data_IF_329074378200
#
_entry.id   IF_329074378200
#
_cell.length_a   1.000
_cell.length_b   1.000
_cell.length_c   1.000
_cell.angle_alpha   90.00
_cell.angle_beta   90.00
_cell.angle_gamma   90.00
#
_symmetry.space_group_name_H-M   'P 1'
#
loop_
_entity.id
_entity.type
_entity.pdbx_description
1 polymer ?
#
# COMPACT_ATOMS: atom_id res chain seq x y z
N UNK A 1 -10.38 -15.15 0.92
CA UNK A 1 -9.32 -15.01 0.08
C UNK A 1 -8.03 -15.31 0.79
N UNK A 2 -7.27 -15.61 -0.59
CA UNK A 2 -6.20 -15.39 -0.26
C UNK A 2 -5.39 -14.30 -0.65
N UNK A 3 -4.26 -13.65 0.11
CA UNK A 3 -3.16 -12.78 -0.58
C UNK A 3 -1.85 -13.99 -1.18
N UNK A 4 -1.54 -13.39 -2.23
CA UNK A 4 -0.36 -14.25 -3.20
C UNK A 4 0.28 -13.00 -2.90
N UNK A 5 0.25 -11.64 -3.38
CA UNK A 5 1.30 -10.59 -3.31
C UNK A 5 0.74 -9.49 -2.73
N UNK A 6 1.51 -8.43 -2.96
CA UNK A 6 1.18 -7.04 -2.23
C UNK A 6 2.25 -5.89 -2.75
N UNK A 7 2.53 -4.94 -3.10
CA UNK A 7 3.12 -3.91 -3.99
C UNK A 7 2.54 -2.52 -3.27
N UNK A 8 3.44 -1.31 -3.06
CA UNK A 8 3.10 -0.36 -3.28
C UNK A 8 3.77 0.49 -4.24
N UNK A 9 2.80 1.36 -5.02
CA UNK A 9 3.14 2.02 -6.56
C UNK A 9 2.72 3.43 -6.12
N UNK A 10 2.95 4.03 -7.13
CA UNK A 10 2.56 5.75 -7.79
C UNK A 10 0.69 5.24 -7.78
N UNK A 11 0.87 4.69 -9.01
CA UNK A 11 -0.50 4.69 -9.68
C UNK A 11 -0.67 3.24 -10.13
N UNK A 12 -2.23 3.11 -9.98
CA UNK A 12 -2.33 1.97 -10.38
C UNK A 12 -4.05 2.17 -11.38
N UNK A 13 -4.08 0.97 -12.58
CA UNK A 13 -5.20 1.23 -12.87
C UNK A 13 -6.04 -0.11 -13.69
N UNK A 14 -6.63 0.13 -13.86
CA UNK A 14 -7.73 -1.96 -14.74
C UNK A 14 -7.64 -1.05 -15.82
N UNK A 15 -6.71 -1.71 -17.15
CA UNK A 15 -7.20 -1.55 -18.75
C UNK A 15 -7.22 -2.46 -19.55
N UNK A 16 -8.00 -2.81 -19.93
CA UNK A 16 -8.14 -4.37 -20.95
C UNK A 16 -8.53 -5.57 -19.91
N UNK A 17 -8.74 -5.20 -18.45
CA UNK A 17 -8.90 -6.22 -17.41
C UNK A 17 -7.66 -6.68 -17.07
N UNK A 18 -6.48 -5.98 -17.83
CA UNK A 18 -5.09 -6.15 -16.91
C UNK A 18 -4.83 -4.97 -15.69
N UNK A 19 -4.34 -5.29 -14.89
CA UNK A 19 -3.13 -4.23 -14.16
C UNK A 19 -2.36 -3.43 -14.73
N UNK A 20 -2.74 -1.98 -14.67
CA UNK A 20 -1.33 -1.43 -15.40
C UNK A 20 -0.82 -0.74 -13.97
N UNK A 21 0.21 -0.47 -14.32
CA UNK A 21 0.99 0.17 -13.15
C UNK A 21 1.91 1.59 -13.56
N UNK A 22 1.90 2.14 -12.99
CA UNK A 22 2.35 3.57 -13.62
C UNK A 22 3.14 4.78 -12.85
N UNK A 23 4.03 5.27 -13.03
CA UNK A 23 5.51 5.66 -11.99
C UNK A 23 6.64 5.20 -11.52
N UNK A 24 6.05 3.01 -10.99
CA UNK A 24 6.75 2.57 -10.36
C UNK A 24 5.96 2.20 -9.02
N UNK A 25 6.89 0.99 -8.79
CA UNK A 25 7.02 0.50 -7.44
C UNK A 25 7.68 1.15 -6.50
N UNK A 26 7.17 1.63 -5.20
CA UNK A 26 7.46 2.55 -4.66
C UNK A 26 8.14 1.59 -3.16
N UNK A 27 9.07 2.23 -3.04
CA UNK A 27 10.37 2.13 -2.09
C UNK A 27 10.68 3.43 -0.90
N UNK A 28 10.44 4.38 -1.77
CA UNK A 28 10.63 5.31 -1.33
C UNK A 28 9.68 6.32 -1.06
N UNK A 29 9.03 7.48 -0.08
CA UNK A 29 8.32 8.57 -0.32
C UNK A 29 8.95 9.80 0.30
N UNK A 30 8.75 10.77 -0.72
CA UNK A 30 9.93 11.99 -0.05
C UNK A 30 8.16 12.75 0.12
N UNK A 31 8.31 13.19 1.56
CA UNK A 31 6.82 14.22 1.76
C UNK A 31 7.55 15.31 2.00
N UNK A 32 6.19 16.44 1.15
CA UNK A 32 6.07 17.56 1.47
C UNK A 32 6.00 18.36 3.23
N UNK A 33 6.03 19.25 3.52
CA UNK A 33 6.15 20.41 4.72
C UNK A 33 4.63 19.98 5.67
N UNK A 34 3.49 19.28 4.84
CA UNK A 34 2.38 18.92 5.28
C UNK A 34 2.38 17.37 6.03
N UNK A 35 3.55 17.05 5.58
CA UNK A 35 3.78 15.48 5.50
C UNK A 35 2.38 14.47 5.43
N UNK A 36 2.16 15.00 4.37
CA UNK A 36 1.03 14.13 3.48
C UNK A 36 1.42 12.92 2.64
N UNK A 37 1.01 11.84 2.60
CA UNK A 37 1.40 11.07 1.32
C UNK A 37 0.38 10.16 0.69
N UNK A 38 0.09 10.30 -0.75
CA UNK A 38 -1.11 9.39 -1.08
C UNK A 38 -0.21 8.72 -2.34
N UNK A 39 -0.32 7.69 -2.03
CA UNK A 39 0.05 6.39 -2.86
C UNK A 39 -1.16 4.83 -2.69
N UNK A 40 -0.86 4.33 -4.05
CA UNK A 40 -1.62 3.02 -4.08
C UNK A 40 -1.15 1.83 -3.40
N UNK A 41 -1.80 1.20 -2.53
CA UNK A 41 -1.24 -0.37 -2.70
C UNK A 41 -2.40 -1.12 -3.48
N UNK A 42 -1.30 -2.15 -4.00
CA UNK A 42 -1.77 -2.85 -4.95
C UNK A 42 -1.51 -4.66 -4.37
N UNK A 43 -3.11 -5.00 -4.27
CA UNK A 43 -2.98 -6.44 -3.67
C UNK A 43 -3.02 -7.80 -5.19
N UNK A 44 -2.23 -8.93 -5.01
CA UNK A 44 -2.68 -10.08 -5.52
C UNK A 44 -3.46 -11.02 -4.90
N UNK A 45 -4.30 -11.43 -5.60
CA UNK A 45 -5.20 -12.42 -4.80
C UNK A 45 -5.92 -13.56 -5.62
N UNK A 46 -6.44 -14.72 -4.79
CA UNK A 46 -6.97 -16.25 -5.34
C UNK A 46 -8.43 -16.20 -4.52
N UNK A 47 -9.38 -17.16 -4.94
CA UNK A 47 -10.17 -17.65 -4.65
C UNK A 47 -9.73 -18.46 -2.97
N UNK A 48 -9.98 -17.93 -1.97
CA UNK A 48 -10.52 -19.35 -0.74
C UNK A 48 -11.36 -20.48 -0.91
N UNK A 49 -11.10 -21.63 -1.25
CA UNK A 49 -12.30 -22.76 -1.18
C UNK A 49 -12.77 -22.95 -0.22
N UNK A 50 -11.82 -22.51 1.21
CA UNK A 50 -12.12 -23.10 2.57
C UNK A 50 -12.93 -21.51 3.06
N UNK A 51 -12.53 -20.21 2.21
CA UNK A 51 -12.97 -19.20 3.49
C UNK A 51 -13.78 -18.58 2.01
N UNK A 52 -14.24 -18.33 1.33
CA UNK A 52 -14.96 -17.77 -0.01
C UNK A 52 -15.27 -16.24 0.38
N UNK A 53 -15.81 -16.55 1.25
CA UNK A 53 -17.05 -15.01 2.37
C UNK A 53 -15.83 -13.71 2.57
N UNK A 54 -15.05 -14.29 3.01
CA UNK A 54 -14.11 -12.97 3.97
C UNK A 54 -12.94 -12.51 2.61
N UNK A 55 -13.57 -11.14 2.28
CA UNK A 55 -12.70 -10.36 0.56
C UNK A 55 -11.98 -9.24 1.75
N UNK A 56 -12.10 -9.35 3.19
CA UNK A 56 -11.56 -7.78 3.71
C UNK A 56 -9.65 -8.20 3.54
N UNK A 57 -9.37 -6.68 3.05
CA UNK A 57 -7.96 -6.32 3.39
C UNK A 57 -7.76 -5.15 4.17
N UNK A 58 -6.62 -5.65 5.54
CA UNK A 58 -6.41 -4.15 6.78
C UNK A 58 -4.79 -4.41 6.16
N UNK A 59 -4.76 -3.20 6.42
CA UNK A 59 -3.46 -2.66 6.24
C UNK A 59 -2.91 -1.59 7.72
N UNK A 60 -2.13 -2.18 8.26
CA UNK A 60 -0.95 -1.71 9.20
C UNK A 60 0.08 -0.61 8.70
N UNK A 61 -0.45 0.27 9.31
CA UNK A 61 1.25 1.50 8.77
C UNK A 61 2.19 1.61 10.26
N UNK A 62 2.75 1.00 10.18
CA UNK A 62 3.63 0.73 11.73
C UNK A 62 4.89 2.26 11.73
N UNK A 63 4.73 2.97 12.50
CA UNK A 63 6.08 4.47 12.44
C UNK A 63 7.68 3.78 12.63
N UNK A 64 8.32 4.36 12.33
CA UNK A 64 9.48 4.08 12.77
C UNK A 64 10.32 4.53 14.36
N UNK A 65 9.25 4.94 15.05
CA UNK A 65 9.39 5.40 16.45
C UNK A 65 8.28 4.51 17.42
N UNK A 66 8.25 3.17 16.81
CA UNK A 66 7.52 2.30 17.90
C UNK A 66 6.20 2.78 18.42
N UNK A 67 5.26 3.62 18.11
CA UNK A 67 3.92 4.39 18.27
C UNK A 67 3.19 3.36 17.71
N UNK A 68 1.53 3.65 18.25
CA UNK A 68 0.79 2.61 17.72
C UNK A 68 0.22 3.03 16.29
N UNK A 69 0.08 1.73 15.63
CA UNK A 69 -0.09 1.67 13.86
C UNK A 69 -1.05 2.40 13.96
N UNK A 70 -0.77 2.69 12.59
CA UNK A 70 -2.42 3.36 12.18
C UNK A 70 -3.22 2.57 11.30
N UNK A 71 -4.40 2.24 11.58
CA UNK A 71 -4.72 1.15 10.79
C UNK A 71 -5.96 1.82 9.53
N UNK A 72 -6.32 0.90 8.39
CA UNK A 72 -7.03 0.95 7.39
C UNK A 72 -7.76 -0.17 6.97
N UNK A 73 -8.85 -0.53 6.36
CA UNK A 73 -9.34 -1.55 6.25
C UNK A 73 -10.42 -1.29 5.03
N UNK A 74 -9.90 -2.14 3.66
CA UNK A 74 -10.37 -2.44 2.65
C UNK A 74 -11.51 -3.90 2.37
N UNK A 75 -12.63 -3.77 1.27
CA UNK A 75 -13.04 -4.80 0.60
C UNK A 75 -12.39 -4.95 -0.79
N UNK A 76 -12.44 -6.52 -1.14
CA UNK A 76 -11.67 -6.84 -2.30
C UNK A 76 -13.57 -6.78 -3.22
N UNK A 77 -13.26 -6.19 -4.62
CA UNK A 77 -13.98 -6.61 -5.25
C UNK A 77 -14.38 -7.92 -5.73
N UNK A 78 -15.44 -9.02 -5.71
CA UNK A 78 -15.91 -9.83 -6.10
C UNK A 78 -14.94 -10.59 -7.29
N UNK A 79 -15.49 -9.41 -8.25
CA UNK A 79 -14.64 -10.17 -10.15
C UNK A 79 -12.87 -10.08 -9.71
N UNK A 80 -12.36 -9.13 -8.28
CA UNK A 80 -10.99 -9.14 -8.46
C UNK A 80 -10.38 -10.91 -7.43
N UNK A 81 -11.37 -11.57 -7.29
CA UNK A 81 -11.12 -12.86 -7.02
C UNK A 81 -11.96 -13.97 -7.73
N UNK A 82 -10.58 -14.68 -8.18
CA UNK A 82 -11.14 -15.50 -9.49
C UNK A 82 -9.95 -16.63 -9.56
N UNK A 83 -10.01 -17.64 -10.17
CA UNK A 83 -9.03 -18.83 -10.69
C UNK A 83 -7.65 -18.62 -10.83
N UNK A 84 -7.30 -17.41 -11.42
CA UNK A 84 -6.15 -16.73 -12.05
C UNK A 84 -5.95 -15.93 -10.77
N UNK A 85 -4.74 -15.75 -10.62
CA UNK A 85 -4.22 -14.26 -9.73
C UNK A 85 -5.03 -12.90 -9.95
N UNK A 86 -5.97 -12.50 -9.21
CA UNK A 86 -6.77 -11.67 -9.36
C UNK A 86 -5.91 -10.27 -8.70
N UNK A 87 -6.61 -9.16 -9.05
CA UNK A 87 -5.82 -8.18 -8.47
C UNK A 87 -6.80 -6.54 -7.94
N UNK A 88 -6.46 -6.10 -6.94
CA UNK A 88 -7.28 -5.20 -6.62
C UNK A 88 -6.04 -3.90 -5.97
N UNK A 89 -6.57 -2.37 -6.39
CA UNK A 89 -5.90 -1.57 -5.81
C UNK A 89 -6.68 -0.62 -4.99
N UNK A 90 -6.10 0.09 -3.92
CA UNK A 90 -6.73 0.98 -2.92
C UNK A 90 -5.61 2.03 -2.63
N UNK A 91 -6.45 3.19 -2.97
CA UNK A 91 -5.40 4.62 -2.45
C UNK A 91 -5.56 4.70 -0.94
N UNK A 92 -3.90 5.01 -0.14
CA UNK A 92 -3.55 4.67 0.71
C UNK A 92 -3.29 6.70 0.53
N UNK A 93 -3.99 7.39 1.09
CA UNK A 93 -3.62 8.89 2.21
C UNK A 93 -3.41 8.43 3.21
N UNK A 94 -2.36 9.01 4.21
CA UNK A 94 -1.68 8.54 5.05
C UNK A 94 -0.61 10.01 5.62
N UNK A 95 -0.97 10.61 7.04
CA UNK A 95 0.05 11.27 7.17
C UNK A 95 1.27 10.66 8.01
N UNK A 96 1.95 10.92 7.46
CA UNK A 96 3.67 10.29 7.91
C UNK A 96 4.77 11.33 8.27
N UNK A 97 4.23 11.25 10.08
CA UNK A 97 4.75 12.72 10.43
C UNK A 97 6.79 12.63 10.62
N UNK A 98 6.48 11.06 11.11
CA UNK A 98 8.51 11.10 11.18
C UNK A 98 9.22 10.78 9.73
N UNK A 99 10.83 11.18 9.80
CA UNK A 99 11.20 10.42 8.97
C UNK A 99 11.51 8.89 8.90
N UNK A 100 11.77 8.18 8.05
CA UNK A 100 12.72 6.43 8.41
C UNK A 100 11.85 5.55 7.91
N UNK A 101 11.80 4.40 8.50
CA UNK A 101 11.57 3.17 7.67
C UNK A 101 9.96 3.23 8.61
N UNK A 102 9.15 3.28 7.93
CA UNK A 102 7.82 2.96 8.14
C UNK A 102 7.38 1.33 7.28
N UNK A 103 6.26 0.57 8.09
CA UNK A 103 6.36 -0.55 7.80
C UNK A 103 4.73 -0.60 7.31
N UNK A 104 4.92 -1.80 6.44
CA UNK A 104 3.14 -1.64 5.71
C UNK A 104 2.48 -3.36 6.12
N UNK A 105 1.95 -3.30 7.09
CA UNK A 105 1.68 -4.47 7.44
C UNK A 105 0.33 -5.25 6.78
N UNK A 106 0.33 -6.07 5.62
CA UNK A 106 -1.50 -6.07 4.82
C UNK A 106 -1.66 -7.61 5.28
N UNK A 107 -3.07 -7.52 5.30
CA UNK A 107 -3.52 -8.71 5.84
C UNK A 107 -5.01 -8.96 5.47
N UNK A 108 -4.62 -10.58 5.03
CA UNK A 108 -6.27 -10.67 4.29
C UNK A 108 -6.33 -11.92 3.56
N UNK A 109 -7.25 -12.58 5.11
CA UNK A 109 -7.56 -13.72 4.47
C UNK A 109 -6.74 -14.50 5.78
N UNK A 110 -6.21 -15.78 5.81
CA UNK A 110 -4.98 -15.88 6.70
C UNK A 110 -3.57 -15.69 6.60
N UNK A 111 -3.18 -14.53 5.14
CA UNK A 111 -2.21 -14.30 4.81
C UNK A 111 -1.85 -12.27 5.33
N UNK A 112 -0.06 -12.65 5.53
CA UNK A 112 0.04 -11.46 5.62
C UNK A 112 1.41 -10.90 5.35
N UNK A 113 1.67 -9.65 4.57
CA UNK A 113 2.45 -9.15 3.38
C UNK A 113 3.04 -7.95 4.10
N UNK A 114 4.72 -7.93 4.48
CA UNK A 114 5.09 -6.88 4.80
C UNK A 114 5.59 -5.87 3.44
N UNK A 115 5.56 -4.75 3.87
CA UNK A 115 6.13 -3.78 2.84
C UNK A 115 6.66 -2.29 3.38
N UNK A 116 8.15 -2.39 3.16
CA UNK A 116 8.94 -1.31 3.90
C UNK A 116 8.63 0.00 3.25
N UNK A 117 8.51 1.00 3.69
CA UNK A 117 8.08 2.72 2.87
C UNK A 117 9.60 3.51 3.44
N UNK A 118 10.18 3.73 3.14
CA UNK A 118 11.25 4.59 3.37
C UNK A 118 10.85 5.67 3.29
N UNK A 119 10.57 6.94 4.31
CA UNK A 119 9.93 8.14 4.62
C UNK A 119 11.23 9.08 4.63
N UNK A 120 11.71 10.28 3.79
CA UNK A 120 11.92 11.34 4.43
C UNK A 120 11.38 12.81 3.77
N UNK A 121 11.39 13.96 4.48
CA UNK A 121 11.23 15.24 3.84
C UNK A 121 11.78 16.02 3.16
N UNK A 122 11.30 16.64 2.09
CA UNK A 122 11.91 16.97 1.22
C UNK A 122 12.62 18.44 1.95
N UNK A 123 13.80 19.15 1.75
CA UNK A 123 14.51 19.82 2.18
C UNK A 123 15.24 20.71 1.31
N UNK A 124 14.50 22.14 1.12
CA UNK A 124 15.15 22.75 0.05
C UNK A 124 16.33 23.01 -0.04
N UNK A 125 17.17 23.13 -1.32
CA UNK A 125 18.27 23.48 -1.05
C UNK A 125 18.99 24.92 -0.28
N UNK A 126 19.28 24.70 0.20
CA UNK A 126 19.66 26.11 0.83
C UNK A 126 20.33 27.31 -0.34
N UNK A 127 19.39 28.38 -0.56
CA UNK A 127 20.10 29.29 -1.40
C UNK A 127 21.32 30.25 -0.99
N UNK A 128 22.17 29.78 -1.83
CA UNK A 128 23.64 29.89 -1.50
C UNK A 128 23.44 31.88 -1.79
N UNK A 129 23.31 32.24 -0.43
CA UNK A 129 22.78 34.33 -0.33
C UNK A 129 24.02 34.21 -0.75
N UNK A 130 24.54 34.76 -2.74
CA UNK A 130 24.97 35.45 -3.24
C UNK A 130 24.18 36.96 -3.03
#
# INVERSE_FOLDING_TARGET
MILTGAFLAEQAATIDNKLNVAGGVLSKFTVGPDRSASFVLVVLTRADPENSDDRRVEVELIPPTGEAPVLRRFEVPEASIGEFPGFAFFGIDANLPVDGRWVLVVTGGSEAITLPLLVDTWTPPQSLGI
#
